data_IF_117683995602
#
_entry.id   IF_117683995602
#
_cell.length_a   1.000
_cell.length_b   1.000
_cell.length_c   1.000
_cell.angle_alpha   90.00
_cell.angle_beta   90.00
_cell.angle_gamma   90.00
#
_symmetry.space_group_name_H-M   'P 1'
#
loop_
_entity.id
_entity.type
_entity.pdbx_description
1 polymer ?
#
# COMPACT_ATOMS: atom_id res chain seq x y z
N UNK A 1 -13.84 -17.23 -1.71
CA UNK A 1 -13.24 -15.71 -2.02
C UNK A 1 -13.60 -14.95 -0.52
N UNK A 2 -12.50 -13.67 -0.19
CA UNK A 2 -12.33 -13.30 1.19
C UNK A 2 -10.94 -13.87 2.11
N UNK A 3 -10.32 -14.88 1.17
CA UNK A 3 -8.75 -15.22 1.83
C UNK A 3 -8.07 -14.26 1.70
N UNK A 4 -6.68 -13.51 2.12
CA UNK A 4 -5.82 -12.64 2.47
C UNK A 4 -4.22 -13.13 2.68
N UNK A 5 -3.36 -12.65 2.03
CA UNK A 5 -1.87 -13.27 2.46
C UNK A 5 -1.20 -12.13 2.50
N UNK A 6 -0.35 -12.27 3.75
CA UNK A 6 0.48 -10.97 4.33
C UNK A 6 2.02 -11.48 3.44
N UNK A 7 2.38 -10.57 3.40
CA UNK A 7 3.94 -10.24 2.41
C UNK A 7 5.10 -9.16 3.29
N UNK A 8 5.76 -9.57 3.49
CA UNK A 8 6.69 -8.25 3.58
C UNK A 8 7.17 -7.66 2.40
N UNK A 9 7.92 -6.24 2.22
CA UNK A 9 8.04 -5.34 0.89
C UNK A 9 9.29 -5.99 0.36
N UNK A 10 10.39 -6.83 1.19
CA UNK A 10 11.74 -7.38 0.76
C UNK A 10 11.26 -8.58 0.41
N UNK A 11 9.98 -9.58 0.26
CA UNK A 11 9.61 -10.84 0.14
C UNK A 11 9.55 -11.05 -1.49
N UNK A 12 10.72 -11.77 -2.14
CA UNK A 12 10.52 -12.04 -3.61
C UNK A 12 9.16 -13.18 -3.81
N UNK A 13 7.89 -12.46 -4.50
CA UNK A 13 6.71 -13.38 -4.97
C UNK A 13 6.75 -12.85 -6.41
N UNK A 14 5.73 -13.81 -6.73
CA UNK A 14 5.32 -13.52 -8.44
C UNK A 14 3.53 -14.29 -8.43
N UNK A 15 2.89 -14.08 -9.66
CA UNK A 15 1.62 -14.80 -9.71
C UNK A 15 1.86 -15.48 -10.95
N UNK A 16 1.15 -16.63 -10.77
CA UNK A 16 1.30 -17.61 -12.52
C UNK A 16 -0.18 -17.03 -13.44
N UNK A 17 0.15 -17.49 -14.83
CA UNK A 17 -0.87 -16.95 -15.74
C UNK A 17 -2.45 -17.72 -15.08
N UNK A 18 -3.40 -16.63 -15.60
CA UNK A 18 -4.46 -17.12 -15.72
C UNK A 18 -4.54 -18.23 -16.92
N UNK A 19 -5.22 -19.33 -16.40
CA UNK A 19 -5.58 -20.59 -17.10
C UNK A 19 -6.82 -21.49 -17.43
N UNK A 20 -7.57 -20.15 -16.66
CA UNK A 20 -9.15 -20.55 -16.77
C UNK A 20 -9.91 -19.42 -17.84
N UNK A 21 -11.19 -19.41 -18.09
CA UNK A 21 -12.02 -18.84 -18.98
C UNK A 21 -12.16 -17.03 -17.90
N UNK A 22 -12.44 -17.20 -16.97
CA UNK A 22 -12.93 -16.41 -15.68
C UNK A 22 -11.97 -15.57 -15.22
N UNK A 23 -12.08 -14.29 -14.91
CA UNK A 23 -11.06 -13.63 -14.68
C UNK A 23 -10.64 -13.42 -12.84
N UNK A 24 -9.26 -13.19 -12.51
CA UNK A 24 -9.01 -13.42 -11.64
C UNK A 24 -8.96 -12.51 -10.95
N UNK A 25 -9.64 -11.55 -9.67
CA UNK A 25 -9.99 -10.47 -8.99
C UNK A 25 -9.45 -10.59 -7.70
N UNK A 26 -8.58 -9.36 -7.86
CA UNK A 26 -8.19 -9.31 -6.24
C UNK A 26 -7.69 -7.95 -6.11
N UNK A 27 -7.67 -7.71 -4.57
CA UNK A 27 -7.15 -6.27 -4.21
C UNK A 27 -5.67 -6.47 -4.18
N UNK A 28 -4.79 -5.36 -4.34
CA UNK A 28 -3.33 -5.35 -3.03
C UNK A 28 -3.90 -3.85 -2.33
N UNK A 29 -3.19 -4.10 -0.96
CA UNK A 29 -3.02 -2.86 -0.15
C UNK A 29 -1.63 -3.07 0.76
N UNK A 30 -0.61 -1.78 0.90
CA UNK A 30 0.65 -1.87 1.14
C UNK A 30 -0.51 -0.78 2.46
N UNK A 31 0.63 -1.22 3.65
CA UNK A 31 0.53 -0.23 4.40
C UNK A 31 2.02 -0.51 5.02
N UNK A 32 2.43 1.04 5.96
CA UNK A 32 3.30 1.40 5.90
C UNK A 32 3.42 1.59 7.68
N UNK A 33 4.67 2.05 8.42
CA UNK A 33 4.53 2.70 9.90
C UNK A 33 4.00 3.82 9.75
N UNK A 34 3.45 4.61 10.81
CA UNK A 34 3.35 5.91 11.15
C UNK A 34 5.32 5.94 11.40
N UNK A 35 5.11 7.88 10.76
CA UNK A 35 6.21 8.36 11.11
C UNK A 35 6.78 7.97 9.56
N UNK A 36 6.91 7.19 8.45
CA UNK A 36 7.19 7.32 6.87
C UNK A 36 6.96 8.65 7.12
N UNK A 37 8.12 8.94 6.16
CA UNK A 37 8.69 9.97 5.04
C UNK A 37 8.38 9.62 3.59
N UNK A 38 8.22 10.98 2.56
CA UNK A 38 8.66 11.05 1.27
C UNK A 38 10.40 10.56 1.07
N UNK A 39 10.57 10.16 -0.20
CA UNK A 39 11.54 9.63 -0.56
C UNK A 39 11.96 10.71 -1.52
N UNK A 40 10.98 11.01 -2.33
CA UNK A 40 11.05 11.78 -3.56
C UNK A 40 10.00 13.19 -3.17
N UNK A 41 10.30 13.72 -4.52
CA UNK A 41 9.61 15.20 -4.71
C UNK A 41 8.99 15.16 -5.81
N UNK A 42 8.53 13.80 -6.06
CA UNK A 42 7.37 13.21 -7.24
C UNK A 42 6.59 12.61 -6.81
N UNK A 43 4.95 12.61 -7.30
CA UNK A 43 4.02 12.38 -6.77
C UNK A 43 4.28 10.27 -6.32
N UNK A 44 3.48 10.11 -5.55
CA UNK A 44 3.41 8.70 -4.59
C UNK A 44 2.76 7.76 -5.72
N UNK A 45 1.99 8.43 -6.44
CA UNK A 45 0.66 7.73 -6.83
C UNK A 45 -0.01 8.67 -7.78
N UNK A 46 -0.30 8.41 -9.00
CA UNK A 46 -1.36 8.69 -10.10
C UNK A 46 -2.31 9.53 -9.29
N UNK A 47 -2.59 11.52 -9.77
CA UNK A 47 -3.76 11.46 -9.20
C UNK A 47 -4.04 12.02 -7.37
N UNK A 48 -2.47 12.14 -6.49
CA UNK A 48 -2.54 12.56 -5.26
C UNK A 48 -1.23 13.90 -5.49
N UNK A 49 -1.32 14.69 -4.79
CA UNK A 49 -0.46 15.58 -4.74
C UNK A 49 1.15 15.29 -4.23
N UNK A 50 1.75 16.00 -4.91
CA UNK A 50 3.42 15.74 -4.06
C UNK A 50 3.47 15.85 -2.63
N UNK A 51 3.95 14.82 -2.33
CA UNK A 51 4.77 15.36 -0.44
C UNK A 51 5.89 15.38 -0.81
N UNK A 52 6.64 16.66 -0.63
CA UNK A 52 8.06 16.53 -0.83
C UNK A 52 9.09 15.87 0.00
N UNK A 53 10.27 15.40 -0.24
CA UNK A 53 11.15 14.70 0.18
C UNK A 53 11.20 15.00 1.53
N UNK A 54 11.35 13.79 2.22
CA UNK A 54 11.83 14.10 4.22
C UNK A 54 10.06 14.71 4.76
N UNK A 55 9.08 14.70 4.25
CA UNK A 55 7.97 14.99 4.69
C UNK A 55 7.44 14.08 4.95
N UNK A 56 6.46 14.13 5.97
CA UNK A 56 5.37 13.08 6.82
C UNK A 56 4.50 12.44 5.53
N UNK A 57 3.97 11.03 5.82
CA UNK A 57 2.92 10.58 4.55
C UNK A 57 1.98 10.46 6.17
N UNK A 58 1.34 11.71 5.76
CA UNK A 58 -0.04 11.77 6.83
C UNK A 58 -1.37 12.28 6.19
N UNK A 59 -1.41 12.13 4.79
CA UNK A 59 -2.54 13.12 4.47
C UNK A 59 -3.66 12.48 4.50
N UNK A 60 -4.99 12.92 3.82
CA UNK A 60 -5.83 12.21 4.06
C UNK A 60 -5.90 11.08 3.07
N UNK A 61 -4.80 11.25 2.05
CA UNK A 61 -4.46 9.84 0.90
C UNK A 61 -3.83 8.81 1.80
N UNK A 62 -3.04 8.73 2.92
CA UNK A 62 -2.25 8.36 3.76
C UNK A 62 -2.87 7.91 5.15
N UNK A 63 -4.20 7.45 5.45
CA UNK A 63 -4.57 7.67 6.75
C UNK A 63 -4.09 6.68 7.63
N UNK A 64 -3.77 6.89 8.95
CA UNK A 64 -3.98 6.06 9.93
C UNK A 64 -5.32 4.90 10.03
N UNK A 65 -4.83 3.61 9.76
CA UNK A 65 -5.20 2.45 9.69
C UNK A 65 -5.92 1.69 11.17
N UNK A 66 -4.84 2.08 11.96
CA UNK A 66 -4.72 1.69 13.25
C UNK A 66 -4.25 2.39 14.33
N UNK A 67 -4.74 2.23 15.60
CA UNK A 67 -4.41 2.55 16.89
C UNK A 67 -4.41 2.41 18.16
N UNK A 68 -3.95 1.63 18.76
CA UNK A 68 -4.00 0.66 20.00
C UNK A 68 -4.73 1.37 20.87
N UNK A 69 -4.80 2.51 20.82
CA UNK A 69 -5.57 3.21 21.82
C UNK A 69 -7.00 3.06 21.53
N UNK A 70 -7.69 2.92 20.01
CA UNK A 70 -8.88 2.33 19.98
C UNK A 70 -9.43 0.97 20.25
N UNK A 71 -9.23 0.22 20.99
CA UNK A 71 -8.97 -1.26 21.68
C UNK A 71 -9.20 -1.28 23.34
#
# INVERSE_FOLDING_TARGET
KGHASFHHPLTVHGSHPNRTSEPRRSAVLNYFAEGTRSDTDEPLLNGIPTIARGELLNSRFFPLVFDPKWI
#
